data_IF_887627162863
#
_entry.id   IF_887627162863
#
_cell.length_a   1.000
_cell.length_b   1.000
_cell.length_c   1.000
_cell.angle_alpha   90.00
_cell.angle_beta   90.00
_cell.angle_gamma   90.00
#
_symmetry.space_group_name_H-M   'P 1'
#
loop_
_entity.id
_entity.type
_entity.pdbx_description
1 polymer ?
#
# COMPACT_ATOMS: atom_id res chain seq x y z
N UNK A 1 2.52 -25.36 -7.13
CA UNK A 1 0.67 -25.61 -6.89
C UNK A 1 0.64 -24.54 -5.69
N UNK A 2 0.36 -22.98 -5.51
CA UNK A 2 0.11 -22.23 -4.70
C UNK A 2 -1.05 -22.99 -3.29
N UNK A 3 -0.73 -23.07 -2.43
CA UNK A 3 -1.77 -23.44 -1.28
C UNK A 3 -2.72 -22.41 -0.90
N UNK A 4 -4.29 -22.48 -1.93
CA UNK A 4 -5.26 -21.72 -1.32
C UNK A 4 -5.01 -21.45 0.17
N UNK A 5 -4.64 -19.94 0.48
CA UNK A 5 -5.46 -19.72 1.78
C UNK A 5 -6.50 -19.57 2.00
N UNK A 6 -7.31 -20.20 3.01
CA UNK A 6 -8.22 -20.51 3.45
C UNK A 6 -8.70 -19.13 4.80
N UNK A 7 -9.07 -18.38 4.68
CA UNK A 7 -9.38 -17.55 5.78
C UNK A 7 -10.57 -17.87 6.90
N UNK A 8 -9.89 -17.93 7.83
CA UNK A 8 -11.03 -17.87 9.12
C UNK A 8 -12.35 -17.07 9.13
N UNK A 9 -13.99 -17.11 9.80
CA UNK A 9 -14.92 -16.87 9.97
C UNK A 9 -14.25 -15.05 10.11
N UNK A 10 -13.04 -15.03 11.30
CA UNK A 10 -12.92 -13.68 11.63
C UNK A 10 -12.10 -12.93 10.71
N UNK A 11 -11.26 -13.38 9.94
CA UNK A 11 -10.91 -12.85 8.81
C UNK A 11 -11.60 -12.25 7.74
N UNK A 12 -12.23 -13.76 7.18
CA UNK A 12 -13.23 -12.99 6.43
C UNK A 12 -14.05 -12.00 6.55
N UNK A 13 -14.51 -11.76 8.52
CA UNK A 13 -15.44 -10.70 8.46
C UNK A 13 -14.60 -9.16 8.38
N UNK A 14 -13.46 -9.59 8.94
CA UNK A 14 -12.32 -8.34 8.92
C UNK A 14 -11.93 -7.90 7.78
N UNK A 15 -11.88 -8.64 6.92
CA UNK A 15 -11.32 -8.55 4.79
C UNK A 15 -12.53 -7.77 4.42
N UNK A 16 -13.77 -8.42 4.70
CA UNK A 16 -15.64 -7.56 4.00
C UNK A 16 -15.28 -6.54 4.85
N UNK A 17 -15.14 -5.70 5.86
CA UNK A 17 -15.50 -4.28 6.90
C UNK A 17 -14.62 -3.32 6.27
N UNK A 18 -12.78 -4.38 6.10
CA UNK A 18 -11.94 -3.26 5.63
C UNK A 18 -12.34 -2.55 3.88
N UNK A 19 -13.17 -3.41 3.26
CA UNK A 19 -13.73 -3.26 1.83
C UNK A 19 -15.12 -2.67 1.51
N UNK A 20 -15.84 -2.52 2.94
CA UNK A 20 -17.17 -1.69 2.70
C UNK A 20 -16.38 -0.78 3.61
N UNK A 21 -15.59 -0.69 4.10
CA UNK A 21 -14.99 0.94 4.77
C UNK A 21 -14.24 1.70 3.87
N UNK A 22 -13.61 1.06 2.57
CA UNK A 22 -12.65 1.89 1.79
C UNK A 22 -13.52 2.73 0.52
N UNK A 23 -15.15 2.23 0.43
CA UNK A 23 -16.16 2.62 -0.93
C UNK A 23 -16.67 4.05 -0.42
N UNK A 24 -16.27 4.88 0.96
CA UNK A 24 -16.90 6.03 0.65
C UNK A 24 -15.28 6.79 0.56
N UNK A 25 -14.67 6.78 0.80
CA UNK A 25 -12.88 7.37 0.84
C UNK A 25 -13.20 7.92 -0.02
N UNK A 26 -12.30 9.70 -0.39
CA UNK A 26 -12.54 10.50 -1.42
C UNK A 26 -11.29 11.15 -1.26
N UNK A 27 -10.68 11.38 0.23
CA UNK A 27 -9.88 12.34 0.49
C UNK A 27 -8.60 11.44 1.22
N UNK A 28 -7.31 12.00 0.35
CA UNK A 28 -5.77 11.78 1.35
C UNK A 28 -6.07 11.48 2.94
N UNK A 29 -6.77 12.06 3.42
CA UNK A 29 -6.76 12.56 4.84
C UNK A 29 -7.82 10.88 5.07
N UNK A 30 -9.18 10.62 5.10
CA UNK A 30 -9.67 9.52 4.64
C UNK A 30 -9.05 8.46 4.37
N UNK A 31 -7.99 8.23 3.91
CA UNK A 31 -7.18 7.07 2.99
C UNK A 31 -6.38 6.55 4.07
N UNK A 32 -5.47 7.52 4.55
CA UNK A 32 -4.75 7.20 5.68
C UNK A 32 -5.87 7.21 7.24
N UNK A 33 -6.32 7.17 7.61
CA UNK A 33 -7.39 6.97 8.49
C UNK A 33 -7.74 5.52 8.12
N UNK A 34 -8.25 5.09 7.04
CA UNK A 34 -8.50 3.84 6.53
C UNK A 34 -7.80 2.26 6.89
N UNK A 35 -6.54 2.96 6.70
CA UNK A 35 -5.00 2.59 6.42
C UNK A 35 -4.66 2.31 7.75
N UNK A 36 -4.78 2.99 8.39
CA UNK A 36 -4.26 2.93 10.24
C UNK A 36 -5.11 2.07 11.12
N UNK A 37 -6.54 1.89 9.85
CA UNK A 37 -7.75 1.57 10.75
C UNK A 37 -7.93 0.25 10.47
N UNK A 38 -9.26 -0.39 9.84
CA UNK A 38 -9.63 -1.28 9.68
C UNK A 38 -8.53 -2.02 8.34
N UNK A 39 -7.99 -1.22 7.55
CA UNK A 39 -7.10 -2.06 6.63
C UNK A 39 -5.49 -2.27 8.25
N UNK A 40 -5.22 -1.82 8.79
CA UNK A 40 -4.34 -2.31 9.93
C UNK A 40 -5.13 -3.74 10.39
N UNK A 41 -6.34 -3.77 10.92
CA UNK A 41 -6.44 -5.10 11.57
C UNK A 41 -6.17 -6.28 9.97
N UNK A 42 -6.53 -5.91 9.19
CA UNK A 42 -6.24 -7.01 8.00
C UNK A 42 -4.69 -7.70 7.66
N UNK A 43 -3.78 -6.60 7.85
CA UNK A 43 -2.81 -6.72 7.28
C UNK A 43 -1.79 -5.29 8.41
N UNK A 44 -1.21 -6.05 9.57
CA UNK A 44 -0.61 -5.47 9.98
C UNK A 44 0.67 -4.25 9.59
N UNK A 45 0.83 -3.61 9.35
CA UNK A 45 1.97 -2.51 8.45
C UNK A 45 2.67 -1.47 9.60
N UNK A 46 3.68 -1.04 9.38
CA UNK A 46 4.37 0.15 10.40
C UNK A 46 4.09 1.45 8.88
N UNK A 47 4.69 1.16 7.31
CA UNK A 47 4.68 2.21 6.04
C UNK A 47 3.63 1.36 5.26
N UNK A 48 3.52 1.98 4.51
CA UNK A 48 2.58 1.47 3.28
C UNK A 48 2.75 2.85 1.92
N UNK A 49 3.74 2.58 1.19
CA UNK A 49 3.66 3.51 0.06
C UNK A 49 2.34 3.44 -1.06
N UNK A 50 1.98 4.14 -1.36
CA UNK A 50 0.54 4.34 -2.59
C UNK A 50 1.56 4.85 -3.86
N UNK A 51 1.56 3.79 -5.13
CA UNK A 51 1.47 4.63 -6.23
C UNK A 51 0.81 4.69 -7.16
N UNK A 52 0.19 5.24 -7.44
CA UNK A 52 -0.70 5.23 -8.77
C UNK A 52 0.32 6.00 -10.03
N UNK A 53 -0.52 5.57 -10.60
CA UNK A 53 0.45 5.33 -12.19
C UNK A 53 -0.67 5.61 -13.20
N UNK A 54 0.13 6.43 -14.43
CA UNK A 54 -0.89 6.89 -15.31
C UNK A 54 -1.09 5.85 -17.00
N UNK A 55 -1.32 6.23 -17.57
CA UNK A 55 -1.78 5.41 -19.02
C UNK A 55 -0.25 5.42 -19.67
N UNK A 56 0.98 6.15 -19.28
CA UNK A 56 1.80 6.05 -20.32
C UNK A 56 3.04 5.11 -19.15
N UNK A 57 2.08 4.83 -18.04
CA UNK A 57 3.47 4.24 -17.00
C UNK A 57 4.14 5.15 -16.10
N UNK A 58 3.74 6.43 -15.78
CA UNK A 58 4.26 7.76 -15.50
C UNK A 58 3.55 7.66 -14.06
N UNK A 59 4.29 8.14 -12.97
CA UNK A 59 3.85 8.71 -11.65
C UNK A 59 2.87 9.35 -11.60
N UNK A 60 1.95 9.55 -11.83
CA UNK A 60 1.06 10.66 -11.19
C UNK A 60 1.07 11.01 -9.59
N UNK A 61 0.92 9.95 -8.75
CA UNK A 61 0.78 10.44 -7.38
C UNK A 61 1.71 9.15 -6.44
N UNK A 62 2.29 9.63 -5.26
CA UNK A 62 3.05 8.69 -4.31
C UNK A 62 2.70 9.47 -3.12
N UNK A 63 2.05 8.30 -1.94
CA UNK A 63 1.30 8.87 -0.92
C UNK A 63 2.10 7.73 0.05
N UNK A 64 3.05 8.13 1.36
CA UNK A 64 3.23 7.69 2.25
C UNK A 64 2.96 7.56 3.41
N UNK A 65 1.62 6.99 4.03
CA UNK A 65 1.08 6.41 4.89
C UNK A 65 1.99 5.25 5.99
N UNK A 66 1.82 5.99 7.14
CA UNK A 66 3.15 5.56 8.35
C UNK A 66 2.44 5.61 9.62
N UNK A 67 2.63 4.36 10.50
CA UNK A 67 1.89 4.30 12.13
C UNK A 67 2.81 4.99 13.19
N UNK A 68 4.15 5.06 12.27
CA UNK A 68 5.18 5.41 13.45
C UNK A 68 5.41 6.91 13.02
N UNK A 69 6.71 7.63 13.65
CA UNK A 69 7.41 8.90 13.17
C UNK A 69 8.39 8.21 12.26
N UNK A 70 8.23 8.43 11.72
CA UNK A 70 9.44 8.31 10.23
C UNK A 70 10.23 9.18 10.11
N UNK A 71 11.91 9.75 9.89
CA UNK A 71 12.73 10.48 9.85
C UNK A 71 12.45 11.16 8.52
N UNK A 72 12.79 12.22 8.19
CA UNK A 72 12.43 13.19 7.26
C UNK A 72 12.84 12.36 5.91
N UNK A 73 14.07 11.81 6.11
CA UNK A 73 14.99 11.55 5.10
C UNK A 73 14.51 10.05 4.64
N UNK A 74 14.44 9.41 5.51
CA UNK A 74 13.75 7.89 4.92
C UNK A 74 12.59 8.11 4.23
N UNK A 75 11.33 8.98 5.11
CA UNK A 75 10.42 8.98 4.12
C UNK A 75 10.38 9.95 2.78
N UNK A 76 11.58 10.77 2.46
CA UNK A 76 11.78 10.98 0.73
C UNK A 76 12.38 9.95 0.26
N UNK A 77 13.56 9.31 0.82
CA UNK A 77 14.21 8.22 0.36
C UNK A 77 12.53 7.18 -0.38
N UNK A 78 12.01 6.82 0.57
CA UNK A 78 10.57 5.80 0.28
C UNK A 78 9.82 6.02 -0.65
N UNK A 79 9.29 7.30 -0.60
CA UNK A 79 7.84 8.65 -1.21
C UNK A 79 8.93 9.36 -2.65
N UNK A 80 10.01 9.21 -2.98
CA UNK A 80 10.33 10.23 -3.79
C UNK A 80 9.95 9.74 -5.24
N UNK A 81 9.25 10.88 -6.10
CA UNK A 81 8.49 10.73 -7.01
C UNK A 81 8.83 10.32 -8.26
N UNK A 82 10.46 10.79 -8.16
CA UNK A 82 11.66 10.19 -9.75
C UNK A 82 12.38 9.11 -9.32
N UNK A 83 12.79 9.07 -7.70
CA UNK A 83 13.97 7.64 -7.79
C UNK A 83 13.38 6.73 -6.12
N UNK A 84 12.31 7.36 -5.62
CA UNK A 84 11.97 6.87 -4.61
C UNK A 84 11.82 4.94 -4.43
N UNK A 85 12.11 4.30 -3.49
CA UNK A 85 12.37 3.10 -3.43
C UNK A 85 10.94 2.68 -4.01
N UNK A 86 9.79 2.68 -3.49
CA UNK A 86 8.51 2.47 -3.87
C UNK A 86 8.49 2.55 -5.42
N UNK A 87 8.84 3.49 -6.13
CA UNK A 87 8.66 3.65 -7.78
C UNK A 87 9.54 2.65 -8.12
N UNK A 88 11.13 2.82 -7.89
CA UNK A 88 11.86 1.64 -8.38
C UNK A 88 11.40 0.01 -8.11
N UNK A 89 11.28 -0.46 -7.60
CA UNK A 89 10.25 -1.19 -6.73
C UNK A 89 9.15 -1.98 -7.93
N UNK A 90 8.31 -0.99 -8.13
CA UNK A 90 7.34 -0.91 -8.93
C UNK A 90 7.39 -0.97 -10.15
N UNK A 91 8.45 0.11 -10.68
CA UNK A 91 9.76 -0.70 -11.98
C UNK A 91 10.13 -1.85 -12.25
N UNK A 92 10.76 -2.27 -11.34
CA UNK A 92 11.45 -3.67 -11.25
C UNK A 92 10.66 -4.85 -11.25
N UNK A 93 9.41 -4.43 -10.55
CA UNK A 93 8.61 -5.74 -10.50
C UNK A 93 7.75 -6.00 -12.61
N UNK A 94 7.70 -4.68 -12.90
CA UNK A 94 7.19 -4.80 -14.30
C UNK A 94 8.55 -5.06 -15.50
N UNK A 95 8.93 -4.79 -15.52
CA UNK A 95 10.31 -5.28 -15.99
C UNK A 95 10.71 -6.42 -16.32
N UNK A 96 10.48 -7.25 -14.88
CA UNK A 96 11.40 -8.38 -14.80
C UNK A 96 10.55 -9.75 -14.06
N UNK A 97 9.52 -9.95 -14.05
CA UNK A 97 8.70 -10.89 -13.21
C UNK A 97 9.00 -11.34 -12.13
N UNK A 98 9.21 -10.69 -10.91
CA UNK A 98 9.34 -11.58 -9.77
C UNK A 98 8.86 -10.07 -8.53
N UNK A 99 7.96 -10.30 -7.89
CA UNK A 99 7.71 -9.35 -6.80
C UNK A 99 9.14 -9.27 -5.17
N UNK A 100 9.69 -8.30 -5.45
CA UNK A 100 10.75 -7.77 -4.69
C UNK A 100 11.15 -9.17 -2.72
N UNK A 101 10.41 -9.72 -3.29
CA UNK A 101 9.83 -10.37 -2.11
C UNK A 101 9.38 -11.75 -2.14
N UNK A 102 9.78 -12.54 -2.80
CA UNK A 102 9.10 -14.08 -2.82
C UNK A 102 10.41 -15.38 -2.17
#
# INVERSE_FOLDING_TARGET
>A
MDALVILSKVEQEYLLHAIEAVLPVRQPRQLCLWTQGQFQALLPHQIMVCLQFGAQDEVQHVECMHSTVLDAGLLARLGDKADGLALRLARHCRDGLRLPAM
#
